data_IF_918158020461
#
_entry.id   IF_918158020461
#
_cell.length_a   1.000
_cell.length_b   1.000
_cell.length_c   1.000
_cell.angle_alpha   90.00
_cell.angle_beta   90.00
_cell.angle_gamma   90.00
#
_symmetry.space_group_name_H-M   'P 1'
#
loop_
_entity.id
_entity.type
_entity.pdbx_description
1 polymer ?
#
# COMPACT_ATOMS: atom_id res chain seq x y z
N UNK A 1 -27.52 -1.17 38.30
CA UNK A 1 -26.44 -1.56 37.12
C UNK A 1 -25.36 -0.34 37.40
N UNK A 2 -24.44 -1.26 36.63
CA UNK A 2 -22.94 -0.51 36.45
C UNK A 2 -23.39 0.71 35.08
N UNK A 3 -22.25 1.02 34.12
CA UNK A 3 -22.37 1.59 33.28
C UNK A 3 -22.81 0.48 32.17
N UNK A 4 -23.83 0.44 31.16
CA UNK A 4 -24.51 0.29 30.18
C UNK A 4 -24.09 0.77 29.02
N UNK A 5 -24.28 -0.84 28.01
CA UNK A 5 -23.77 -0.16 26.47
C UNK A 5 -25.14 -0.62 25.67
N UNK A 6 -25.89 0.07 25.62
CA UNK A 6 -27.33 -0.40 24.55
C UNK A 6 -26.48 -0.56 23.18
N UNK A 7 -26.90 -1.80 22.36
CA UNK A 7 -26.54 -2.09 21.01
C UNK A 7 -27.58 -1.58 20.49
N UNK A 8 -27.66 -0.88 19.35
CA UNK A 8 -28.68 -0.76 18.49
C UNK A 8 -29.29 -1.71 17.75
N UNK A 9 -28.58 -2.49 17.51
CA UNK A 9 -28.59 -4.24 16.77
C UNK A 9 -27.42 -5.01 17.18
N UNK A 10 -28.29 -6.60 17.33
CA UNK A 10 -27.25 -7.97 18.16
C UNK A 10 -26.71 -8.33 16.43
N UNK A 11 -25.80 -7.78 16.05
CA UNK A 11 -25.41 -8.26 15.26
C UNK A 11 -23.81 -8.35 15.66
N UNK A 12 -23.07 -9.45 15.00
CA UNK A 12 -21.68 -10.09 15.29
C UNK A 12 -20.52 -8.83 15.37
N UNK A 13 -20.79 -8.16 14.57
CA UNK A 13 -20.24 -7.02 14.13
C UNK A 13 -20.16 -5.94 15.04
N UNK A 14 -21.45 -5.25 15.53
CA UNK A 14 -21.53 -4.22 16.44
C UNK A 14 -21.40 -4.66 17.53
N UNK A 15 -21.05 -6.14 18.48
CA UNK A 15 -20.86 -6.78 19.22
C UNK A 15 -19.54 -6.52 19.46
N UNK A 16 -18.77 -6.85 18.64
CA UNK A 16 -17.54 -6.95 18.16
C UNK A 16 -16.91 -5.51 18.15
N UNK A 17 -17.41 -4.83 17.79
CA UNK A 17 -16.58 -3.82 17.60
C UNK A 17 -16.60 -2.71 19.45
N UNK A 18 -17.80 -2.92 19.61
CA UNK A 18 -18.36 -2.13 20.82
C UNK A 18 -17.13 -2.78 21.94
N UNK A 19 -17.37 -4.29 21.88
CA UNK A 19 -16.01 -5.19 22.56
C UNK A 19 -15.00 -4.57 22.99
N UNK A 20 -14.44 -4.50 21.58
CA UNK A 20 -13.05 -4.02 21.30
C UNK A 20 -12.51 -2.39 21.67
N UNK A 21 -13.58 -2.22 21.28
CA UNK A 21 -13.84 -0.09 21.61
C UNK A 21 -13.53 -0.31 23.35
N UNK A 22 -14.39 -0.80 23.62
CA UNK A 22 -14.06 -1.16 25.41
C UNK A 22 -12.26 -1.84 25.60
N UNK A 23 -12.33 -2.59 25.56
CA UNK A 23 -11.20 -3.24 25.66
C UNK A 23 -9.81 -1.92 25.25
N UNK A 24 -9.82 -2.02 24.31
CA UNK A 24 -8.65 -0.37 23.90
C UNK A 24 -8.78 0.77 25.01
N UNK A 25 -9.74 0.72 25.22
CA UNK A 25 -9.88 1.96 25.78
C UNK A 25 -9.56 1.75 27.41
N UNK A 26 -9.73 0.88 27.94
CA UNK A 26 -9.34 -0.24 29.24
C UNK A 26 -8.15 -0.53 29.07
N UNK A 27 -6.97 -0.40 28.02
CA UNK A 27 -5.76 -0.68 27.98
C UNK A 27 -5.14 0.86 27.74
N UNK A 28 -5.56 1.91 27.58
CA UNK A 28 -5.14 3.15 27.60
C UNK A 28 -4.75 3.20 25.95
N UNK A 29 -5.16 2.44 24.86
CA UNK A 29 -5.37 2.54 23.62
C UNK A 29 -6.23 3.33 23.11
N UNK A 30 -5.69 3.92 21.85
CA UNK A 30 -6.53 4.41 20.83
C UNK A 30 -7.89 3.82 20.30
N UNK A 31 -8.69 4.53 20.70
CA UNK A 31 -9.93 4.24 19.41
C UNK A 31 -10.86 4.94 19.05
N UNK A 32 -11.00 4.74 17.67
CA UNK A 32 -11.05 5.67 16.65
C UNK A 32 -12.79 6.08 16.76
N UNK A 33 -12.49 7.44 16.99
CA UNK A 33 -13.87 8.68 17.61
C UNK A 33 -15.08 8.28 16.93
N UNK A 34 -14.92 7.81 15.58
CA UNK A 34 -16.05 7.69 14.55
C UNK A 34 -16.63 6.42 14.50
N UNK A 35 -15.90 5.19 15.31
CA UNK A 35 -16.10 4.11 15.42
C UNK A 35 -16.90 4.15 17.19
N UNK A 36 -16.70 5.29 17.77
CA UNK A 36 -17.18 5.32 19.53
C UNK A 36 -18.47 6.26 19.47
N UNK A 37 -18.80 6.98 18.13
CA UNK A 37 -19.83 8.13 18.62
C UNK A 37 -21.05 6.82 17.78
N UNK A 38 -20.99 5.70 17.46
CA UNK A 38 -22.19 4.64 16.79
C UNK A 38 -22.50 4.13 18.56
N UNK A 39 -22.08 4.61 19.77
CA UNK A 39 -21.88 3.44 20.71
C UNK A 39 -22.37 4.76 21.48
N UNK A 40 -22.62 4.49 23.19
CA UNK A 40 -23.18 5.30 24.04
C UNK A 40 -23.40 4.57 25.06
N UNK A 41 -22.72 4.91 26.06
CA UNK A 41 -22.95 4.72 27.67
C UNK A 41 -24.35 5.12 27.74
N UNK A 42 -25.51 4.43 28.46
CA UNK A 42 -26.46 4.39 28.91
C UNK A 42 -26.65 4.30 30.28
N UNK A 43 -26.92 5.42 31.12
CA UNK A 43 -27.24 5.38 32.65
C UNK A 43 -28.62 5.69 32.74
N UNK A 44 -29.27 4.61 33.59
CA UNK A 44 -30.82 5.34 34.47
C UNK A 44 -30.64 5.78 35.16
N UNK A 45 -31.55 6.35 35.54
CA UNK A 45 -32.29 7.60 36.50
C UNK A 45 -33.47 7.15 36.87
N UNK A 46 -33.89 7.12 38.23
CA UNK A 46 -35.40 6.49 38.98
C UNK A 46 -35.19 7.82 39.50
N UNK A 47 -36.21 8.92 38.87
CA UNK A 47 -36.75 9.85 40.09
C UNK A 47 -35.50 11.01 40.05
N UNK A 48 -34.45 10.86 39.35
CA UNK A 48 -33.29 12.13 39.45
C UNK A 48 -32.24 11.53 40.05
N UNK A 49 -32.54 10.37 40.93
CA UNK A 49 -31.36 9.84 41.46
C UNK A 49 -30.78 7.86 40.47
N UNK A 50 -29.44 8.25 40.54
CA UNK A 50 -28.32 7.32 39.75
C UNK A 50 -29.33 5.44 40.09
N UNK A 51 -29.94 5.01 39.29
CA UNK A 51 -30.48 3.43 39.20
C UNK A 51 -29.04 2.82 38.87
N UNK A 52 -28.29 2.75 39.81
CA UNK A 52 -27.02 2.13 39.75
C UNK A 52 -26.75 0.90 40.71
N UNK A 53 -25.40 0.82 41.25
CA UNK A 53 -24.68 -0.21 42.27
C UNK A 53 -25.31 0.43 43.44
N UNK A 54 -25.38 1.45 43.66
CA UNK A 54 -25.58 2.34 45.27
C UNK A 54 -27.23 2.33 45.19
N UNK A 55 -27.97 2.05 44.67
CA UNK A 55 -29.06 1.67 44.92
C UNK A 55 -29.81 0.98 45.71
N UNK A 56 -30.25 1.35 46.85
CA UNK A 56 -30.99 0.13 47.99
C UNK A 56 -32.49 -0.19 47.94
N UNK A 57 -33.19 -0.71 47.56
CA UNK A 57 -34.29 -0.80 47.95
C UNK A 57 -34.31 -1.70 49.12
N UNK A 58 -35.68 -1.40 50.34
CA UNK A 58 -35.59 -2.08 51.40
C UNK A 58 -36.54 -3.48 51.09
N UNK A 59 -37.66 -2.99 50.26
CA UNK A 59 -38.83 -4.25 49.48
C UNK A 59 -38.33 -4.30 48.40
N UNK A 60 -38.84 -5.83 48.07
CA UNK A 60 -38.92 -5.95 46.40
C UNK A 60 -40.39 -5.26 45.58
N UNK A 61 -41.24 -4.54 46.12
CA UNK A 61 -41.88 -3.80 45.76
C UNK A 61 -41.54 -2.47 45.85
N UNK A 62 -40.32 -1.94 46.18
CA UNK A 62 -39.46 -0.49 45.77
C UNK A 62 -39.30 -0.53 44.83
N UNK A 63 -38.82 -1.34 44.05
CA UNK A 63 -37.97 -1.50 42.73
C UNK A 63 -38.70 -0.86 41.57
N UNK A 64 -38.67 -0.29 41.19
CA UNK A 64 -39.11 1.04 40.18
C UNK A 64 -39.24 0.46 38.54
N UNK A 65 -40.71 0.45 38.48
CA UNK A 65 -40.94 -0.28 37.04
C UNK A 65 -40.15 -0.25 36.05
N UNK A 66 -39.82 -0.39 34.97
CA UNK A 66 -38.86 -0.31 33.96
C UNK A 66 -39.46 1.10 33.18
N UNK A 67 -40.52 1.91 32.96
CA UNK A 67 -41.24 2.35 32.53
C UNK A 67 -41.19 3.53 32.97
N UNK A 68 -40.74 3.35 34.56
CA UNK A 68 -40.44 4.92 35.24
C UNK A 68 -38.71 5.28 35.07
N UNK A 69 -37.85 4.41 34.37
CA UNK A 69 -37.26 4.66 34.39
C UNK A 69 -36.39 5.61 33.30
N UNK A 70 -35.69 7.03 33.25
CA UNK A 70 -35.12 7.61 32.22
C UNK A 70 -33.87 6.90 32.27
N UNK A 71 -33.84 7.00 30.62
CA UNK A 71 -32.14 6.67 29.72
C UNK A 71 -31.69 7.89 29.47
N UNK A 72 -30.23 8.31 30.22
CA UNK A 72 -29.41 9.21 30.05
C UNK A 72 -28.21 8.46 29.01
N UNK A 73 -28.11 9.05 27.57
CA UNK A 73 -27.03 8.63 27.03
C UNK A 73 -25.54 9.69 27.13
N UNK A 74 -24.37 9.02 27.60
CA UNK A 74 -23.29 9.78 27.57
C UNK A 74 -22.29 9.30 26.73
N UNK A 75 -21.25 9.77 26.38
CA UNK A 75 -19.83 9.67 25.12
C UNK A 75 -19.56 7.85 25.26
N UNK A 76 -19.40 6.95 24.45
CA UNK A 76 -18.73 5.62 25.05
C UNK A 76 -17.36 6.11 25.26
N UNK A 77 -17.02 6.29 26.26
CA UNK A 77 -15.75 6.81 27.12
C UNK A 77 -15.69 5.87 28.18
N UNK A 78 -14.49 4.86 28.19
CA UNK A 78 -14.24 4.51 29.54
C UNK A 78 -12.92 5.19 30.63
N UNK A 79 -12.64 5.07 31.77
CA UNK A 79 -11.54 5.35 31.32
C UNK A 79 -10.47 3.85 31.67
N UNK A 80 -9.14 4.11 31.53
CA UNK A 80 -8.27 2.76 31.38
C UNK A 80 -7.93 2.48 32.80
N UNK A 81 -8.06 1.26 33.41
CA UNK A 81 -7.38 0.25 34.16
C UNK A 81 -6.01 0.30 34.50
N UNK A 82 -5.56 0.40 35.38
CA UNK A 82 -4.18 0.65 35.81
C UNK A 82 -3.74 -0.90 35.83
N UNK A 83 -4.42 -1.68 35.94
CA UNK A 83 -3.40 -3.16 35.73
C UNK A 83 -3.64 -3.90 33.86
N UNK A 84 -4.83 -3.00 33.68
CA UNK A 84 -4.84 -3.66 32.08
C UNK A 84 -3.53 -2.56 30.92
N UNK A 85 -3.69 -1.65 31.68
CA UNK A 85 -2.34 -0.93 30.62
C UNK A 85 -1.44 -1.53 29.94
N UNK A 86 -1.65 -1.71 28.98
CA UNK A 86 -0.08 -2.11 27.83
C UNK A 86 0.69 -1.40 27.18
N UNK A 87 2.02 -1.51 27.37
CA UNK A 87 2.78 -0.58 25.94
C UNK A 87 2.22 -1.39 24.87
N UNK A 88 1.75 -1.44 23.55
CA UNK A 88 1.65 -2.28 22.46
C UNK A 88 2.71 -1.96 21.48
N UNK A 89 3.26 -0.16 21.64
CA UNK A 89 4.10 -0.01 20.91
C UNK A 89 5.36 -0.74 21.14
N UNK A 90 5.73 -1.41 22.59
CA UNK A 90 6.51 -2.21 22.53
C UNK A 90 6.70 -4.26 21.87
N UNK A 91 5.61 -4.07 21.43
CA UNK A 91 4.78 -5.49 20.35
C UNK A 91 5.70 -5.12 19.19
N UNK A 92 6.07 -4.35 18.59
CA UNK A 92 6.55 -3.91 17.22
C UNK A 92 8.18 -4.34 17.51
N UNK A 93 9.27 -3.95 18.05
CA UNK A 93 10.55 -4.24 18.17
C UNK A 93 10.20 -6.18 18.75
N UNK A 94 9.32 -6.75 19.26
CA UNK A 94 9.28 -7.99 19.90
C UNK A 94 8.87 -9.31 18.84
N UNK A 95 8.13 -8.07 17.88
CA UNK A 95 7.96 -8.79 16.31
C UNK A 95 9.19 -8.77 15.69
N UNK A 96 10.01 -8.53 16.09
CA UNK A 96 11.56 -8.12 14.81
C UNK A 96 12.24 -9.15 15.30
N UNK A 97 12.39 -9.66 17.12
CA UNK A 97 13.43 -10.43 17.75
C UNK A 97 12.78 -11.01 17.79
N UNK A 98 11.70 -11.94 18.20
CA UNK A 98 11.35 -13.12 18.46
C UNK A 98 10.53 -14.00 18.24
N UNK A 99 11.15 -14.82 17.59
CA UNK A 99 10.58 -15.87 16.42
C UNK A 99 9.23 -16.34 16.66
N UNK A 100 9.13 -16.49 18.27
CA UNK A 100 8.10 -17.48 18.84
C UNK A 100 6.71 -16.08 18.76
N UNK A 101 6.66 -15.26 19.13
CA UNK A 101 5.95 -13.90 19.19
C UNK A 101 5.52 -13.59 17.41
N UNK A 102 6.19 -14.02 16.61
CA UNK A 102 6.32 -13.72 15.25
C UNK A 102 5.68 -14.92 14.87
N UNK A 103 5.49 -16.22 15.46
CA UNK A 103 4.77 -17.23 15.08
C UNK A 103 3.36 -17.44 15.79
N UNK A 104 3.10 -16.83 16.72
CA UNK A 104 1.62 -16.77 17.41
C UNK A 104 1.10 -15.54 16.74
N UNK A 105 1.66 -14.16 16.74
CA UNK A 105 0.50 -13.69 15.80
C UNK A 105 0.23 -13.92 13.95
N UNK A 106 1.39 -14.71 13.51
CA UNK A 106 0.87 -15.36 12.45
C UNK A 106 -0.18 -16.55 12.27
N UNK A 107 -0.31 -17.17 13.35
CA UNK A 107 -1.28 -17.91 13.71
C UNK A 107 -2.48 -17.29 14.15
N UNK A 108 -2.00 -16.25 14.58
CA UNK A 108 -3.74 -15.86 15.00
C UNK A 108 -4.52 -14.98 13.86
N UNK A 109 -3.46 -14.32 12.88
CA UNK A 109 -4.00 -13.85 11.87
C UNK A 109 -4.55 -14.87 11.00
N UNK A 110 -4.15 -16.47 10.74
CA UNK A 110 -5.11 -17.37 10.44
C UNK A 110 -5.98 -17.77 10.55
N UNK A 111 -6.57 -17.69 11.64
CA UNK A 111 -7.96 -17.43 12.55
C UNK A 111 -8.94 -16.22 12.25
N UNK A 112 -8.20 -15.12 12.49
CA UNK A 112 -9.11 -14.27 12.04
C UNK A 112 -9.44 -13.63 10.52
N UNK A 113 -8.48 -14.13 9.55
CA UNK A 113 -8.81 -14.23 8.46
C UNK A 113 -9.81 -15.43 7.82
N UNK A 114 -11.45 -15.10 8.67
CA UNK A 114 -12.25 -15.88 7.42
C UNK A 114 -13.36 -15.34 7.89
N UNK A 115 -14.48 -15.25 6.52
CA UNK A 115 -15.18 -13.90 6.53
C UNK A 115 -16.18 -13.20 7.66
N UNK A 116 -16.88 -13.81 8.91
CA UNK A 116 -17.25 -13.83 9.57
C UNK A 116 -16.45 -13.10 10.76
N UNK A 117 -14.97 -12.96 10.96
CA UNK A 117 -13.95 -12.49 11.34
C UNK A 117 -12.82 -11.29 11.17
N UNK A 118 -12.93 -10.85 9.80
CA UNK A 118 -12.04 -10.52 8.80
C UNK A 118 -12.12 -8.81 9.43
N UNK A 119 -13.41 -8.31 9.55
CA UNK A 119 -13.68 -6.90 9.66
C UNK A 119 -12.79 -6.37 11.34
N UNK A 120 -12.87 -7.31 11.74
CA UNK A 120 -11.64 -7.31 13.50
C UNK A 120 -10.71 -6.82 13.18
N UNK A 121 -9.80 -6.58 11.93
CA UNK A 121 -8.53 -5.86 11.43
C UNK A 121 -8.58 -4.88 10.69
N UNK A 122 -9.93 -4.43 10.37
CA UNK A 122 -10.25 -3.22 10.18
C UNK A 122 -10.74 -2.01 11.18
N UNK A 123 -11.20 -2.07 12.25
CA UNK A 123 -10.94 -1.51 13.33
C UNK A 123 -10.29 -2.30 14.47
N UNK A 124 -9.83 -2.14 14.54
CA UNK A 124 -8.67 -3.04 15.88
C UNK A 124 -7.31 -2.31 15.26
N UNK A 125 -6.78 -1.42 15.19
CA UNK A 125 -5.46 -1.00 15.60
C UNK A 125 -4.30 -1.22 15.95
N UNK A 126 -4.09 -2.25 16.55
CA UNK A 126 -3.57 -3.48 16.43
C UNK A 126 -3.01 -4.40 15.37
N UNK A 127 -4.44 -5.21 15.31
CA UNK A 127 -4.54 -5.68 14.01
C UNK A 127 -3.89 -5.06 13.14
N UNK A 128 -4.46 -4.13 12.72
CA UNK A 128 -3.53 -3.23 11.62
C UNK A 128 -2.81 -3.08 12.02
N UNK A 129 -1.55 -3.01 12.40
CA UNK A 129 -0.07 -2.50 12.57
C UNK A 129 0.51 -3.83 12.63
N UNK A 130 -0.11 -5.17 13.29
CA UNK A 130 0.65 -5.90 13.05
C UNK A 130 0.49 -6.76 11.50
N UNK A 131 -0.46 -6.86 11.07
CA UNK A 131 -0.42 -6.72 9.73
C UNK A 131 -0.23 -6.19 8.92
N UNK A 132 0.06 -4.91 8.70
CA UNK A 132 1.35 -4.49 8.54
C UNK A 132 2.62 -4.71 8.46
N UNK A 133 3.12 -5.09 9.54
CA UNK A 133 4.25 -5.49 9.57
C UNK A 133 4.75 -7.16 9.61
N UNK A 134 3.70 -8.29 9.19
CA UNK A 134 3.54 -9.31 8.95
C UNK A 134 3.43 -9.53 6.87
N UNK A 135 2.90 -8.37 6.68
CA UNK A 135 3.21 -7.98 5.31
C UNK A 135 4.66 -7.60 4.33
N UNK A 136 5.46 -6.93 5.74
CA UNK A 136 7.02 -6.39 5.11
C UNK A 136 7.49 -7.90 5.01
N UNK A 137 7.36 -8.87 5.87
CA UNK A 137 7.85 -10.23 5.92
C UNK A 137 8.00 -11.05 4.34
N UNK A 138 8.27 -10.65 3.55
CA UNK A 138 7.66 -11.32 1.76
C UNK A 138 8.40 -12.42 1.67
N UNK A 139 9.67 -12.71 2.26
CA UNK A 139 10.37 -13.89 1.92
C UNK A 139 9.66 -14.61 3.10
N UNK A 140 8.82 -15.00 4.05
CA UNK A 140 8.04 -15.68 4.58
C UNK A 140 7.56 -16.57 3.63
N UNK A 141 7.40 -17.99 3.93
CA UNK A 141 6.31 -18.73 3.22
C UNK A 141 5.04 -18.44 3.92
N UNK A 142 5.05 -18.11 4.58
CA UNK A 142 3.34 -18.13 5.68
C UNK A 142 2.57 -17.45 5.37
N UNK A 143 3.31 -16.15 4.78
CA UNK A 143 2.45 -14.73 3.86
C UNK A 143 1.73 -15.19 2.66
N UNK A 144 2.02 -16.35 1.93
CA UNK A 144 1.21 -16.82 0.92
C UNK A 144 0.15 -17.50 0.65
N UNK A 145 0.13 -17.94 2.13
CA UNK A 145 -1.45 -19.00 2.94
C UNK A 145 -2.27 -17.65 3.56
N UNK A 146 -1.32 -16.81 4.33
CA UNK A 146 -2.43 -15.30 4.61
C UNK A 146 -2.62 -14.63 3.76
N UNK A 147 -2.26 -14.50 2.82
CA UNK A 147 -2.33 -13.98 1.35
C UNK A 147 -3.85 -14.31 0.64
N UNK A 148 -3.94 -15.73 0.41
CA UNK A 148 -4.83 -16.90 0.19
C UNK A 148 -6.03 -16.68 0.40
N UNK A 149 -5.94 -16.78 2.23
CA UNK A 149 -6.80 -16.93 2.81
C UNK A 149 -7.46 -15.24 2.89
N UNK A 150 -6.52 -14.28 2.51
CA UNK A 150 -7.79 -12.99 2.91
C UNK A 150 -8.32 -12.24 1.85
N UNK A 151 -7.55 -13.03 0.72
CA UNK A 151 -7.89 -12.61 -0.85
C UNK A 151 -9.49 -13.57 -0.76
N UNK A 152 -9.86 -14.60 -0.17
CA UNK A 152 -11.12 -14.87 -0.31
C UNK A 152 -12.05 -14.15 0.72
N UNK A 153 -11.60 -13.38 2.01
CA UNK A 153 -12.43 -12.38 2.57
C UNK A 153 -12.54 -10.96 1.88
N UNK A 154 -11.85 -10.47 0.88
CA UNK A 154 -12.23 -9.77 0.33
C UNK A 154 -13.86 -9.18 -0.27
N UNK A 155 -14.65 -10.03 -0.30
CA UNK A 155 -16.09 -10.03 -0.75
C UNK A 155 -16.40 -9.02 0.20
N UNK A 156 -16.10 -9.37 1.38
CA UNK A 156 -16.97 -9.00 3.10
C UNK A 156 -15.68 -7.83 3.54
N UNK A 157 -14.92 -7.24 2.62
CA UNK A 157 -14.28 -6.18 2.97
C UNK A 157 -14.25 -5.00 1.85
N UNK A 158 -15.65 -4.40 1.51
CA UNK A 158 -15.91 -3.68 0.85
C UNK A 158 -15.33 -2.01 0.98
N UNK A 159 -14.08 -2.04 2.35
CA UNK A 159 -13.44 -0.56 2.18
C UNK A 159 -12.81 -0.01 1.27
N UNK A 160 -12.08 -0.57 0.46
CA UNK A 160 -11.80 0.16 -0.30
C UNK A 160 -12.12 1.34 -1.14
N UNK A 161 -13.54 0.71 -1.66
CA UNK A 161 -14.55 1.84 -1.93
C UNK A 161 -15.07 2.97 -0.81
N UNK A 162 -15.61 2.89 0.51
CA UNK A 162 -15.46 3.73 1.02
C UNK A 162 -14.49 4.91 1.43
N UNK A 163 -12.95 4.74 1.30
CA UNK A 163 -12.10 5.31 1.58
C UNK A 163 -12.01 6.58 0.47
N UNK A 164 -12.80 6.17 -0.67
CA UNK A 164 -12.80 7.17 -2.12
C UNK A 164 -13.81 7.77 -1.86
N UNK A 165 -15.01 7.26 -1.98
CA UNK A 165 -16.04 7.99 -1.06
C UNK A 165 -15.77 8.97 -0.45
N UNK A 166 -15.10 8.75 1.31
CA UNK A 166 -15.17 9.13 2.42
C UNK A 166 -13.88 10.86 1.59
N UNK A 167 -12.77 10.15 0.88
CA UNK A 167 -12.19 11.61 0.28
C UNK A 167 -13.04 12.35 -0.68
N UNK A 168 -13.79 11.99 -1.81
CA UNK A 168 -14.85 12.77 -2.97
C UNK A 168 -15.75 13.47 -1.88
N UNK A 169 -16.00 12.90 -1.12
CA UNK A 169 -17.27 13.78 -0.40
C UNK A 169 -16.61 14.68 0.44
N UNK A 170 -15.56 14.57 1.14
CA UNK A 170 -14.64 15.70 1.27
C UNK A 170 -13.81 16.63 0.36
N UNK A 171 -13.58 16.53 -0.53
CA UNK A 171 -13.28 17.00 -1.52
C UNK A 171 -14.51 17.70 -2.96
N UNK A 172 -15.65 18.98 -1.90
CA UNK A 172 -16.20 19.77 -3.04
C UNK A 172 -16.62 18.55 -4.04
N UNK A 173 -17.78 18.11 -4.27
CA UNK A 173 -18.79 17.45 -4.87
C UNK A 173 -19.09 17.75 -6.35
N UNK A 174 -19.27 18.96 -5.66
CA UNK A 174 -19.36 19.52 -7.52
C UNK A 174 -18.54 20.61 -8.16
N UNK A 175 -17.61 20.43 -7.95
CA UNK A 175 -16.50 20.67 -8.57
C UNK A 175 -15.33 20.37 -9.75
N UNK A 176 -14.74 21.07 -11.13
CA UNK A 176 -14.19 20.00 -11.63
C UNK A 176 -13.72 18.97 -11.20
N UNK A 177 -13.92 18.05 -12.23
CA UNK A 177 -13.72 16.39 -12.35
C UNK A 177 -13.03 15.63 -13.54
N UNK A 178 -12.17 14.70 -12.84
CA UNK A 178 -11.65 13.44 -14.03
C UNK A 178 -12.51 12.58 -14.10
N UNK A 179 -12.74 12.24 -15.33
CA UNK A 179 -13.49 10.52 -15.71
C UNK A 179 -12.58 10.42 -16.98
N UNK A 180 -12.52 9.10 -16.94
CA UNK A 180 -11.92 8.06 -17.98
C UNK A 180 -12.98 7.26 -19.12
N UNK A 181 -12.99 7.69 -19.88
CA UNK A 181 -13.33 6.86 -21.34
C UNK A 181 -13.14 5.14 -21.31
N UNK A 182 -13.90 4.67 -20.44
CA UNK A 182 -13.39 3.18 -20.48
C UNK A 182 -13.98 2.58 -22.02
N UNK A 183 -12.92 2.57 -22.58
CA UNK A 183 -13.33 1.77 -23.76
C UNK A 183 -12.74 0.10 -23.56
N UNK A 184 -12.34 -0.82 -24.59
CA UNK A 184 -11.69 -1.78 -24.03
C UNK A 184 -10.32 -1.75 -23.61
N UNK A 185 -10.38 -2.06 -22.20
CA UNK A 185 -9.07 -2.36 -21.55
C UNK A 185 -8.14 -3.50 -21.56
N UNK A 186 -6.97 -3.28 -22.66
CA UNK A 186 -6.04 -4.28 -22.79
C UNK A 186 -5.69 -4.60 -21.26
N UNK A 187 -5.74 -4.26 -20.27
CA UNK A 187 -4.89 -4.83 -19.22
C UNK A 187 -5.63 -5.29 -18.23
N UNK A 188 -5.73 -5.73 -17.11
CA UNK A 188 -6.10 -6.92 -15.92
C UNK A 188 -5.76 -5.69 -14.68
N UNK A 189 -6.94 -5.97 -13.64
CA UNK A 189 -6.99 -5.28 -12.56
C UNK A 189 -5.32 -5.76 -11.40
N UNK A 190 -4.98 -7.30 -11.93
CA UNK A 190 -3.93 -7.46 -11.13
C UNK A 190 -2.33 -6.90 -12.04
N UNK A 191 -2.36 -6.52 -13.21
CA UNK A 191 -1.46 -5.64 -13.67
C UNK A 191 -1.41 -4.50 -13.48
N UNK A 192 -2.04 -4.00 -12.95
CA UNK A 192 -2.38 -2.51 -12.61
C UNK A 192 -1.57 -2.80 -10.90
N UNK A 193 -1.76 -3.10 -10.17
CA UNK A 193 -1.17 -3.78 -8.61
C UNK A 193 0.06 -4.00 -9.07
N UNK A 194 0.56 -4.94 -9.94
CA UNK A 194 2.07 -5.37 -9.90
C UNK A 194 2.68 -3.70 -10.54
N UNK A 195 2.02 -2.64 -10.72
CA UNK A 195 2.93 -1.58 -11.03
C UNK A 195 3.98 -1.07 -9.44
N UNK A 196 3.35 -0.95 -8.36
CA UNK A 196 4.23 -0.51 -7.26
C UNK A 196 5.63 -1.69 -7.23
N UNK A 197 5.37 -2.87 -7.61
CA UNK A 197 5.91 -4.10 -7.66
C UNK A 197 7.31 -3.60 -8.50
N UNK A 198 6.61 -4.65 -9.70
CA UNK A 198 7.33 -4.28 -10.91
C UNK A 198 6.87 -3.28 -12.26
N UNK A 199 7.14 -2.21 -12.65
CA UNK A 199 6.93 -1.46 -13.51
C UNK A 199 7.11 -2.39 -15.26
N UNK A 200 6.37 -3.14 -15.20
CA UNK A 200 7.20 -3.64 -16.66
C UNK A 200 6.26 -3.03 -18.06
N UNK A 201 7.24 -3.39 -18.88
CA UNK A 201 7.43 -2.11 -20.27
C UNK A 201 5.53 -2.01 -21.03
N UNK A 202 5.08 -3.13 -20.45
CA UNK A 202 3.87 -3.82 -21.61
C UNK A 202 2.81 -3.04 -20.47
N UNK A 203 2.53 -3.21 -19.35
CA UNK A 203 2.17 -2.83 -18.51
C UNK A 203 2.10 -1.10 -18.17
N UNK A 204 3.45 -0.57 -18.73
CA UNK A 204 3.54 1.09 -18.96
C UNK A 204 2.91 1.55 -19.63
N UNK A 205 2.76 0.95 -20.44
CA UNK A 205 2.46 1.62 -22.04
C UNK A 205 0.98 1.26 -21.96
N UNK A 206 0.29 0.11 -21.28
CA UNK A 206 -0.79 0.29 -21.22
C UNK A 206 -2.03 1.05 -20.45
N UNK A 207 -0.76 1.38 -18.99
CA UNK A 207 -1.20 2.85 -17.95
C UNK A 207 -0.96 4.11 -19.13
N UNK A 208 0.04 4.26 -19.77
CA UNK A 208 -0.19 5.46 -20.32
C UNK A 208 -1.37 5.79 -21.41
N UNK A 209 -1.34 4.43 -22.54
CA UNK A 209 -2.60 4.28 -23.44
C UNK A 209 -3.86 4.67 -22.60
N UNK A 210 -4.21 4.09 -21.39
CA UNK A 210 -5.42 4.14 -20.70
C UNK A 210 -5.63 6.03 -20.38
N UNK A 211 -4.39 6.54 -19.92
CA UNK A 211 -4.15 7.60 -18.74
C UNK A 211 -4.43 8.65 -20.29
N UNK A 212 -4.03 8.40 -21.11
CA UNK A 212 -4.21 9.37 -22.41
C UNK A 212 -5.80 9.43 -22.71
N UNK A 213 -6.46 8.59 -22.27
CA UNK A 213 -8.25 8.99 -22.73
C UNK A 213 -8.94 9.62 -21.00
N UNK A 214 -8.08 9.92 -20.68
CA UNK A 214 -8.39 10.88 -19.34
C UNK A 214 -9.16 12.02 -19.33
N UNK A 215 -10.73 12.58 -19.05
CA UNK A 215 -11.22 13.70 -19.96
C UNK A 215 -11.35 14.85 -18.43
N UNK A 216 -11.17 15.85 -18.78
CA UNK A 216 -11.46 17.16 -17.85
C UNK A 216 -13.07 17.24 -18.37
N UNK A 217 -14.00 17.48 -17.03
CA UNK A 217 -15.18 17.60 -16.94
C UNK A 217 -15.29 19.15 -16.25
N UNK A 218 -15.90 20.08 -16.40
CA UNK A 218 -15.93 21.24 -15.47
C UNK A 218 -17.04 20.97 -13.93
N UNK A 219 -17.62 20.05 -14.32
CA UNK A 219 -18.93 19.54 -13.81
C UNK A 219 -19.04 18.21 -14.24
N UNK A 220 -19.20 17.25 -12.81
CA UNK A 220 -19.75 15.54 -12.80
C UNK A 220 -20.53 15.33 -13.70
N UNK A 221 -20.31 14.47 -14.89
CA UNK A 221 -21.45 14.32 -15.46
C UNK A 221 -22.70 13.54 -14.59
N UNK A 222 -24.13 14.25 -15.36
CA UNK A 222 -25.24 13.66 -14.87
C UNK A 222 -25.44 12.31 -14.30
N UNK A 223 -25.74 11.53 -13.08
CA UNK A 223 -25.88 10.76 -12.69
C UNK A 223 -26.29 9.98 -13.94
N UNK A 224 -25.62 8.51 -14.11
CA UNK A 224 -27.00 7.41 -14.87
C UNK A 224 -27.43 7.21 -13.47
N UNK A 225 -28.67 6.91 -13.44
CA UNK A 225 -29.66 6.10 -12.66
C UNK A 225 -29.25 4.40 -12.13
N UNK A 226 -28.65 4.53 -12.37
CA UNK A 226 -27.58 2.96 -12.04
C UNK A 226 -27.74 2.80 -10.25
N UNK A 227 -28.69 2.42 -9.58
CA UNK A 227 -28.41 1.46 -8.27
C UNK A 227 -27.13 1.03 -7.41
N UNK A 228 -25.72 1.27 -8.71
CA UNK A 228 -24.83 0.62 -8.17
C UNK A 228 -23.22 1.52 -7.90
N UNK A 229 -23.07 1.82 -6.46
CA UNK A 229 -22.26 2.55 -5.81
C UNK A 229 -20.88 2.83 -6.17
N UNK A 230 -20.65 2.74 -7.42
CA UNK A 230 -19.49 3.04 -8.05
C UNK A 230 -18.86 4.30 -8.69
N UNK A 231 -18.38 5.22 -7.82
CA UNK A 231 -18.20 6.59 -8.24
C UNK A 231 -17.10 6.65 -9.39
N UNK A 232 -17.47 6.87 -10.62
CA UNK A 232 -16.74 6.84 -11.90
C UNK A 232 -15.97 8.39 -12.08
N UNK A 233 -15.90 8.87 -11.40
CA UNK A 233 -15.56 10.52 -10.96
C UNK A 233 -14.23 10.82 -10.26
N UNK A 234 -13.23 11.28 -10.59
CA UNK A 234 -12.24 11.72 -8.93
C UNK A 234 -12.46 13.42 -9.49
N UNK A 235 -12.54 14.15 -7.86
CA UNK A 235 -12.66 15.62 -8.40
C UNK A 235 -11.43 16.05 -8.41
N UNK A 236 -10.82 17.36 -9.09
CA UNK A 236 -9.42 18.39 -8.96
C UNK A 236 -9.27 18.93 -7.91
N UNK A 237 -10.02 18.68 -6.99
CA UNK A 237 -9.95 19.46 -5.27
C UNK A 237 -9.04 18.17 -4.45
N UNK A 238 -8.82 16.78 -5.03
CA UNK A 238 -8.23 16.21 -4.29
C UNK A 238 -6.69 16.52 -3.87
N UNK A 239 -6.18 16.03 -2.81
CA UNK A 239 -4.90 16.31 -2.95
C UNK A 239 -3.94 15.33 -3.81
N UNK A 240 -3.03 16.05 -4.39
CA UNK A 240 -2.31 15.08 -4.91
C UNK A 240 -1.79 13.80 -4.79
N UNK A 241 -1.87 13.44 -3.45
CA UNK A 241 -1.47 12.25 -3.12
C UNK A 241 -2.49 11.02 -3.36
N UNK A 242 -3.98 11.68 -2.85
CA UNK A 242 -5.23 11.20 -2.90
C UNK A 242 -5.59 10.63 -4.84
N UNK A 243 -4.89 11.97 -5.48
CA UNK A 243 -5.26 11.65 -6.89
C UNK A 243 -4.79 10.81 -7.08
N UNK A 244 -3.21 11.06 -7.22
CA UNK A 244 -2.42 9.50 -7.80
C UNK A 244 -2.64 8.43 -7.48
N UNK A 245 -3.12 8.14 -6.14
CA UNK A 245 -3.63 7.08 -5.21
C UNK A 245 -4.69 6.20 -5.91
N UNK A 246 -6.05 7.21 -5.98
CA UNK A 246 -7.08 6.71 -6.78
C UNK A 246 -7.26 6.93 -8.41
N UNK A 247 -5.87 7.51 -8.83
CA UNK A 247 -6.66 6.96 -10.24
C UNK A 247 -6.86 6.08 -10.98
N UNK A 248 -6.35 4.48 -10.85
CA UNK A 248 -6.96 3.35 -11.09
C UNK A 248 -8.30 3.41 -10.57
N UNK A 249 -8.69 3.56 -9.85
CA UNK A 249 -10.19 3.47 -9.40
C UNK A 249 -10.99 3.61 -10.26
N UNK A 250 -10.58 4.98 -11.14
CA UNK A 250 -11.64 5.30 -12.86
C UNK A 250 -11.32 4.31 -13.64
N UNK A 251 -9.78 3.19 -14.03
CA UNK A 251 -10.08 2.01 -14.80
C UNK A 251 -10.44 0.41 -13.83
N UNK A 252 -10.49 0.47 -12.72
CA UNK A 252 -10.99 -0.64 -12.12
C UNK A 252 -11.56 -0.04 -10.54
N UNK A 253 -13.05 -0.07 -10.28
CA UNK A 253 -13.64 0.23 -9.63
C UNK A 253 -12.73 -0.23 -7.84
N UNK A 254 -13.09 0.24 -6.95
CA UNK A 254 -12.60 -0.06 -5.66
C UNK A 254 -10.65 -0.10 -5.60
N UNK A 255 -9.87 0.40 -6.72
CA UNK A 255 -8.49 0.25 -6.86
C UNK A 255 -7.73 1.20 -6.48
N UNK A 256 -7.17 1.14 -5.01
CA UNK A 256 -5.92 2.21 -4.91
C UNK A 256 -4.96 1.32 -4.91
N UNK A 257 -3.18 2.63 -5.02
CA UNK A 257 -2.32 2.68 -5.04
C UNK A 257 -1.72 2.74 -3.92
N UNK A 258 -0.66 1.96 -3.41
CA UNK A 258 0.15 2.84 -2.24
C UNK A 258 0.90 3.96 -2.89
N UNK A 259 1.75 4.59 -1.78
CA UNK A 259 2.51 6.10 -1.83
C UNK A 259 3.43 5.74 -3.43
N UNK A 260 3.98 4.41 -3.45
CA UNK A 260 5.01 4.07 -4.41
C UNK A 260 4.77 3.99 -5.90
N UNK A 261 3.52 3.21 -5.84
CA UNK A 261 2.55 2.70 -6.92
C UNK A 261 1.79 4.45 -7.65
N UNK A 262 1.66 5.60 -6.38
CA UNK A 262 0.83 6.53 -7.07
C UNK A 262 2.09 7.14 -7.78
N UNK A 263 3.57 7.60 -7.07
CA UNK A 263 4.75 7.74 -7.35
C UNK A 263 5.27 7.94 -8.88
N UNK A 264 5.05 6.60 -9.15
CA UNK A 264 5.03 5.97 -10.53
C UNK A 264 4.36 6.10 -11.61
N UNK A 265 2.78 6.20 -11.40
CA UNK A 265 1.57 6.74 -12.02
C UNK A 265 1.88 8.31 -12.34
N UNK A 266 2.09 8.97 -11.19
CA UNK A 266 2.68 10.38 -11.58
C UNK A 266 3.98 10.66 -12.87
N UNK A 267 4.95 9.57 -12.00
CA UNK A 267 6.03 10.03 -12.98
C UNK A 267 5.83 8.92 -14.49
N UNK A 268 4.93 8.33 -14.84
CA UNK A 268 4.52 8.12 -16.07
C UNK A 268 3.84 9.11 -16.69
N UNK A 269 2.98 9.81 -16.13
CA UNK A 269 1.86 11.35 -16.34
C UNK A 269 3.23 12.20 -16.81
N UNK A 270 3.68 12.59 -15.89
CA UNK A 270 4.86 13.44 -16.49
C UNK A 270 5.78 13.10 -17.57
N UNK A 271 6.46 12.12 -17.64
CA UNK A 271 6.82 11.54 -18.20
C UNK A 271 6.40 11.50 -20.27
N UNK A 272 4.95 11.05 -20.35
CA UNK A 272 4.21 11.25 -21.17
C UNK A 272 3.45 12.50 -21.32
N UNK A 273 4.10 13.91 -20.49
CA UNK A 273 3.61 14.81 -21.12
C UNK A 273 2.20 14.97 -20.88
N UNK A 274 1.22 14.32 -19.79
CA UNK A 274 0.09 14.67 -20.23
C UNK A 274 -0.94 15.59 -19.73
N UNK A 275 -1.35 16.39 -20.56
CA UNK A 275 -1.82 18.02 -20.43
C UNK A 275 -2.42 18.41 -18.97
N UNK A 276 -3.63 17.54 -18.59
CA UNK A 276 -4.24 17.69 -17.42
C UNK A 276 -3.46 17.53 -15.65
N UNK A 277 -2.56 16.75 -16.26
CA UNK A 277 -2.02 15.90 -14.73
C UNK A 277 -0.90 16.48 -14.61
N UNK A 278 0.13 17.11 -15.80
CA UNK A 278 1.46 17.21 -15.62
C UNK A 278 1.88 18.06 -14.33
N UNK A 279 1.62 19.16 -14.54
CA UNK A 279 1.70 20.15 -13.58
C UNK A 279 1.71 19.47 -12.08
N UNK A 280 0.81 19.14 -11.86
CA UNK A 280 0.25 18.23 -10.55
C UNK A 280 1.08 17.13 -10.47
N UNK A 281 1.41 16.13 -11.28
CA UNK A 281 2.48 15.30 -11.11
C UNK A 281 3.95 15.88 -10.80
N UNK A 282 4.61 16.55 -11.62
CA UNK A 282 5.70 17.29 -11.15
C UNK A 282 5.56 17.94 -9.55
N UNK A 283 4.69 18.56 -8.95
CA UNK A 283 4.28 18.93 -7.33
C UNK A 283 4.09 18.06 -6.60
N UNK A 284 3.72 16.65 -6.83
CA UNK A 284 4.30 15.03 -6.17
C UNK A 284 4.98 15.00 -6.43
N UNK A 285 5.53 14.93 -6.93
CA UNK A 285 7.25 13.99 -7.79
C UNK A 285 8.03 14.88 -6.56
N UNK A 286 8.02 16.52 -6.82
CA UNK A 286 9.07 16.80 -6.04
C UNK A 286 8.85 16.75 -4.48
N UNK A 287 7.56 16.89 -3.83
CA UNK A 287 7.49 16.18 -2.52
C UNK A 287 7.87 15.19 -1.77
N UNK A 288 7.57 14.27 -3.07
CA UNK A 288 8.21 12.67 -2.32
C UNK A 288 9.74 11.99 -2.85
N UNK A 289 10.74 13.41 -2.60
CA UNK A 289 11.73 13.42 -3.25
C UNK A 289 12.50 12.63 -1.80
N UNK A 290 13.52 11.51 -2.19
CA UNK A 290 14.57 11.26 -1.16
C UNK A 290 13.67 9.72 -0.42
N UNK A 291 12.23 9.66 -1.11
CA UNK A 291 11.62 8.60 -0.70
C UNK A 291 11.88 7.42 -1.93
N UNK A 292 12.66 7.59 -2.69
CA UNK A 292 12.87 6.56 -4.01
C UNK A 292 13.62 5.29 -3.33
N UNK A 293 14.66 5.43 -2.48
CA UNK A 293 15.81 4.62 -2.12
C UNK A 293 15.80 4.22 -0.73
N UNK A 294 15.03 3.65 -0.21
CA UNK A 294 14.61 3.40 1.13
C UNK A 294 15.61 2.07 1.73
N UNK A 295 17.23 2.78 1.52
CA UNK A 295 18.18 1.21 1.68
C UNK A 295 17.93 0.57 3.23
N UNK A 296 17.41 1.21 4.22
CA UNK A 296 16.70 0.18 5.13
C UNK A 296 15.87 -0.83 4.91
N UNK A 297 15.77 -1.00 3.70
CA UNK A 297 14.26 -1.82 3.91
C UNK A 297 14.90 -2.35 1.92
N UNK A 298 15.63 -2.17 1.29
CA UNK A 298 16.39 -2.95 0.35
C UNK A 298 16.25 -4.30 -0.22
N UNK A 299 16.19 -4.99 1.04
CA UNK A 299 16.39 -6.38 1.39
C UNK A 299 14.76 -6.76 0.69
N UNK A 300 13.54 -6.27 1.65
CA UNK A 300 12.44 -6.38 1.48
C UNK A 300 11.58 -5.87 0.34
N UNK A 301 12.25 -4.57 -0.60
CA UNK A 301 11.77 -4.22 -1.41
C UNK A 301 12.71 -4.95 -2.90
N UNK A 302 13.23 -5.33 -3.20
CA UNK A 302 14.39 -5.97 -4.13
C UNK A 302 13.95 -5.24 -5.77
N UNK A 303 12.72 -5.22 -5.77
CA UNK A 303 11.89 -4.58 -7.14
C UNK A 303 12.51 -3.38 -7.20
N UNK A 304 13.02 -2.82 -6.45
CA UNK A 304 13.74 -0.90 -6.44
C UNK A 304 14.89 -0.68 -7.42
N UNK A 305 15.71 -2.29 -7.66
CA UNK A 305 16.35 -2.53 -8.46
C UNK A 305 16.43 -3.05 -9.55
N UNK A 306 14.96 -3.92 -9.86
CA UNK A 306 14.80 -4.18 -11.05
C UNK A 306 15.46 -3.48 -12.41
N UNK A 307 15.37 -3.64 -13.40
CA UNK A 307 16.01 -3.06 -14.78
C UNK A 307 15.04 -2.16 -15.36
N UNK A 308 13.95 -2.43 -15.10
CA UNK A 308 12.79 -1.62 -15.70
C UNK A 308 12.55 -0.28 -14.87
N UNK A 309 11.99 -0.80 -13.53
CA UNK A 309 12.31 0.30 -12.29
C UNK A 309 12.99 1.31 -12.36
N UNK A 310 14.84 0.82 -12.59
CA UNK A 310 16.11 1.65 -12.42
C UNK A 310 16.27 2.75 -14.12
N UNK A 311 15.61 1.63 -14.96
CA UNK A 311 15.18 2.32 -16.49
C UNK A 311 14.43 3.84 -16.02
N UNK A 312 13.28 3.33 -16.00
CA UNK A 312 11.94 4.68 -15.52
C UNK A 312 12.43 5.61 -14.91
N UNK A 313 13.19 5.44 -13.38
CA UNK A 313 13.94 6.72 -12.84
C UNK A 313 15.17 7.12 -13.11
N UNK A 314 15.91 6.50 -14.12
CA UNK A 314 16.98 7.22 -14.79
C UNK A 314 16.42 8.15 -16.14
N UNK A 315 15.08 8.04 -16.46
CA UNK A 315 14.56 8.96 -16.66
C UNK A 315 13.63 10.28 -16.34
N UNK A 316 13.49 9.95 -15.03
CA UNK A 316 12.62 10.61 -13.95
C UNK A 316 13.82 11.17 -13.01
N UNK A 317 15.12 11.76 -13.81
CA UNK A 317 16.63 11.75 -12.39
C UNK A 317 15.63 13.52 -11.91
N UNK A 318 15.20 14.15 -12.66
CA UNK A 318 14.48 15.51 -12.09
C UNK A 318 13.98 15.66 -10.88
N UNK A 319 13.28 14.00 -10.04
CA UNK A 319 12.24 14.03 -9.13
C UNK A 319 13.55 13.36 -7.91
N UNK A 320 14.80 12.86 -8.14
CA UNK A 320 15.66 12.08 -7.08
C UNK A 320 16.28 12.87 -6.90
N UNK A 321 16.75 12.98 -5.01
CA UNK A 321 18.43 13.69 -4.37
C UNK A 321 19.47 13.12 -5.46
N UNK A 322 20.53 14.21 -5.27
CA UNK A 322 21.16 14.19 -5.76
C UNK A 322 21.97 12.45 -5.31
N UNK A 323 22.17 12.18 -4.37
CA UNK A 323 22.37 11.11 -4.38
C UNK A 323 21.66 9.89 -4.34
N UNK A 324 20.50 9.70 -4.73
CA UNK A 324 19.90 8.52 -5.49
C UNK A 324 19.97 8.77 -7.04
N UNK A 325 20.08 10.12 -7.34
CA UNK A 325 20.82 10.07 -9.04
C UNK A 325 21.71 9.47 -9.34
N UNK A 326 23.04 9.43 -8.28
CA UNK A 326 24.20 8.71 -8.56
C UNK A 326 23.68 7.50 -8.74
N UNK A 327 23.24 6.98 -7.10
CA UNK A 327 22.98 5.32 -7.35
C UNK A 327 22.41 5.19 -8.42
N UNK A 328 20.92 5.49 -9.14
CA UNK A 328 20.37 4.77 -10.04
C UNK A 328 20.55 5.06 -11.79
N UNK A 329 21.88 6.07 -11.78
CA UNK A 329 22.77 6.47 -12.90
C UNK A 329 23.88 5.18 -13.07
N UNK A 330 24.49 4.67 -11.71
CA UNK A 330 25.33 3.59 -11.41
C UNK A 330 24.68 2.65 -11.58
N UNK A 331 23.00 2.04 -11.39
CA UNK A 331 22.79 1.19 -11.70
C UNK A 331 22.16 1.15 -13.16
N UNK A 332 21.79 1.98 -13.66
CA UNK A 332 21.75 1.39 -15.01
C UNK A 332 22.70 1.24 -15.88
N UNK A 333 23.59 1.76 -15.69
CA UNK A 333 25.06 1.57 -16.62
C UNK A 333 25.78 0.04 -16.49
N UNK A 334 25.19 -0.32 -14.90
CA UNK A 334 25.28 -1.63 -14.79
C UNK A 334 24.35 -2.99 -15.31
N UNK A 335 23.74 -2.33 -15.23
CA UNK A 335 22.49 -3.08 -16.23
C UNK A 335 22.73 -3.68 -17.57
N UNK A 336 22.83 -2.16 -18.33
CA UNK A 336 23.47 -2.39 -19.59
C UNK A 336 24.26 -3.07 -19.90
N UNK A 337 25.31 -2.83 -19.18
CA UNK A 337 27.05 -3.80 -18.90
C UNK A 337 26.54 -5.00 -18.94
N UNK A 338 25.42 -5.63 -18.31
CA UNK A 338 25.10 -6.84 -18.16
C UNK A 338 24.45 -7.43 -19.38
N UNK A 339 23.79 -6.59 -19.94
CA UNK A 339 22.89 -6.73 -20.78
C UNK A 339 23.61 -6.80 -22.11
N UNK A 340 24.61 -6.11 -22.41
CA UNK A 340 25.80 -6.33 -23.22
C UNK A 340 26.59 -7.44 -23.61
N UNK A 341 26.65 -8.02 -22.06
CA UNK A 341 28.11 -8.77 -21.73
C UNK A 341 27.29 -10.27 -22.64
N UNK A 342 26.13 -10.64 -22.43
CA UNK A 342 25.35 -11.62 -22.98
C UNK A 342 25.40 -11.33 -24.84
N UNK A 343 25.88 -10.49 -25.29
CA UNK A 343 25.98 -10.23 -27.00
C UNK A 343 27.64 -10.61 -27.14
N UNK A 344 27.23 -11.39 -27.99
CA UNK A 344 28.42 -11.85 -29.30
C UNK A 344 28.75 -10.80 -29.97
N UNK A 345 30.05 -10.27 -29.62
CA UNK A 345 30.50 -9.40 -30.29
C UNK A 345 31.85 -9.87 -31.49
N UNK A 346 30.59 -9.83 -32.95
CA UNK A 346 31.77 -10.04 -34.01
C UNK A 346 32.55 -9.61 -34.04
N UNK A 347 33.99 -9.11 -33.74
CA UNK A 347 35.11 -8.57 -33.64
C UNK A 347 36.00 -8.84 -35.11
N UNK A 348 35.50 -8.28 -36.41
CA UNK A 348 36.56 -8.13 -37.30
C UNK A 348 38.27 -7.75 -36.43
N UNK A 349 38.89 -8.79 -36.20
CA UNK A 349 40.24 -8.65 -36.26
C UNK A 349 41.01 -9.23 -37.16
N UNK A 350 41.79 -7.84 -37.42
CA UNK A 350 42.81 -7.61 -38.48
C UNK A 350 43.47 -9.45 -38.64
N UNK A 351 44.16 -9.57 -39.61
CA UNK A 351 45.05 -10.57 -39.58
C UNK A 351 46.32 -11.13 -38.26
N UNK A 352 45.72 -11.98 -37.69
CA UNK A 352 46.36 -12.32 -36.83
C UNK A 352 47.17 -13.84 -36.89
N UNK A 353 48.62 -13.76 -37.14
CA UNK A 353 48.90 -14.72 -37.61
C UNK A 353 49.10 -15.97 -36.48
N UNK A 354 49.06 -17.16 -37.07
CA UNK A 354 49.01 -18.32 -35.92
C UNK A 354 50.21 -18.84 -35.79
N UNK A 355 50.33 -19.52 -34.87
CA UNK A 355 51.83 -19.94 -34.37
C UNK A 355 52.55 -20.72 -35.04
N UNK A 356 51.63 -21.18 -36.21
CA UNK A 356 52.27 -22.54 -37.20
C UNK A 356 52.40 -21.41 -38.44
N UNK A 357 51.89 -20.50 -38.78
CA UNK A 357 51.94 -19.08 -40.03
C UNK A 357 52.85 -18.70 -40.59
N UNK A 358 53.90 -18.56 -39.07
CA UNK A 358 54.84 -17.93 -38.92
C UNK A 358 56.27 -18.99 -39.04
N UNK A 359 57.22 -19.19 -40.32
CA UNK A 359 58.08 -19.81 -40.46
C UNK A 359 59.19 -19.56 -40.21
N UNK A 360 59.78 -20.06 -38.84
CA UNK A 360 61.32 -19.49 -38.33
C UNK A 360 62.36 -19.42 -39.17
N UNK A 361 62.48 -18.14 -39.00
CA UNK A 361 63.44 -16.81 -39.93
C UNK A 361 64.58 -18.17 -40.83
N UNK A 362 64.28 -17.66 -41.99
CA UNK A 362 65.62 -18.80 -42.80
C UNK A 362 66.92 -18.01 -42.33
N UNK A 363 67.53 -18.88 -41.88
CA UNK A 363 69.12 -18.67 -40.98
C UNK A 363 70.21 -19.44 -42.66
N UNK A 364 70.52 -18.29 -43.26
CA UNK A 364 71.38 -18.64 -44.23
C UNK A 364 72.61 -19.38 -43.82
N UNK A 365 73.57 -20.52 -43.78
CA UNK A 365 74.81 -20.59 -43.21
C UNK A 365 75.76 -19.79 -43.57
N UNK A 366 76.80 -19.21 -42.96
CA UNK A 366 77.56 -18.36 -43.41
C UNK A 366 78.46 -19.34 -44.32
N UNK A 367 79.36 -19.05 -45.36
CA UNK A 367 80.12 -19.76 -46.23
C UNK A 367 81.56 -19.95 -45.99
N UNK A 368 81.50 -19.22 -45.07
CA UNK A 368 82.83 -18.33 -44.33
C UNK A 368 83.08 -19.61 -43.00
N UNK A 369 82.63 -19.50 -42.23
CA UNK A 369 82.42 -20.07 -40.71
C UNK A 369 80.89 -20.94 -40.44
N UNK A 370 80.19 -21.28 -41.44
CA UNK A 370 79.29 -22.23 -41.39
C UNK A 370 78.23 -21.93 -40.06
N UNK A 371 78.15 -20.91 -39.35
CA UNK A 371 77.14 -20.55 -38.31
C UNK A 371 75.53 -19.51 -38.82
N UNK A 372 74.79 -20.40 -38.54
CA UNK A 372 73.35 -19.61 -39.46
C UNK A 372 73.03 -18.32 -38.90
N UNK A 373 72.81 -17.50 -40.02
CA UNK A 373 72.32 -16.33 -40.09
C UNK A 373 71.40 -15.34 -40.46
N UNK A 374 70.40 -14.75 -39.80
CA UNK A 374 69.10 -14.63 -40.38
C UNK A 374 69.68 -13.76 -41.81
N UNK A 375 68.99 -14.05 -42.99
CA UNK A 375 68.97 -13.58 -44.21
C UNK A 375 67.99 -12.44 -44.24
N UNK A 376 68.53 -11.72 -45.09
CA UNK A 376 67.75 -10.60 -45.26
C UNK A 376 66.03 -11.13 -45.79
#
# INVERSE_FOLDING_TARGET
MGPTVIFPQLSSTIITEATMGLLLQLMAQTFEATIGSNFAQSAFRHKGEPFDQSFSAQDETDIPPASSLVVTNETFVFAPLEWMKEDLKGMLPLFRRDANFRNLVMKTFEVIFRPEKVLAVTYNPIFGKLLRLCCRQRLDPRLDNLTAKLSQCVPTLTGGAKRIRDAVANAAPLGPCFTLDIGHLSMSKASIRSLAGAPQPGVLEGVQNILARLQYHQFPPAYSDKEDDDLTYLPLSLSNEDLFSFLPHLMFPGTTLSQRGAALVALVCYLSNQIHLYDRAAEYLTLIQGTWLPFDYAVEFPEIFSAEFVQLLYRGQAYLTPFEQQVYRQLFVVHRLLLAATKDIDVVVGYTPQKDDLWPDRKARCHTCGTPRAGP
#
